data_IF_522733772140
#
_entry.id   IF_522733772140
#
_cell.length_a   1.000
_cell.length_b   1.000
_cell.length_c   1.000
_cell.angle_alpha   90.00
_cell.angle_beta   90.00
_cell.angle_gamma   90.00
#
_symmetry.space_group_name_H-M   'P 1'
#
loop_
_entity.id
_entity.type
_entity.pdbx_description
1 polymer ?
#
# COMPACT_ATOMS: atom_id res chain seq x y z
N UNK A 1 -33.91 9.29 -14.99
CA UNK A 1 -33.67 8.05 -13.79
C UNK A 1 -31.94 8.50 -14.05
N UNK A 2 -31.41 8.65 -12.87
CA UNK A 2 -29.90 8.43 -12.39
C UNK A 2 -29.14 7.47 -12.45
N UNK A 3 -28.15 7.81 -13.33
CA UNK A 3 -27.10 6.68 -13.14
C UNK A 3 -26.62 5.97 -12.06
N UNK A 4 -26.14 5.17 -11.82
CA UNK A 4 -25.53 4.46 -10.56
C UNK A 4 -24.45 5.07 -10.23
N UNK A 5 -24.13 5.68 -8.83
CA UNK A 5 -23.17 6.12 -8.38
C UNK A 5 -21.98 5.72 -8.99
N UNK A 6 -20.69 6.36 -9.41
CA UNK A 6 -19.47 6.00 -9.89
C UNK A 6 -19.54 5.78 -11.33
N UNK A 7 -20.59 5.64 -12.18
CA UNK A 7 -20.80 5.38 -13.15
C UNK A 7 -20.24 6.53 -14.15
N UNK A 8 -19.21 6.23 -15.27
CA UNK A 8 -18.78 7.05 -16.26
C UNK A 8 -19.64 7.53 -17.32
N UNK A 9 -19.61 8.32 -17.47
CA UNK A 9 -21.09 9.28 -18.10
C UNK A 9 -19.99 10.30 -19.14
N UNK A 10 -20.87 10.82 -20.43
CA UNK A 10 -20.37 11.67 -20.58
C UNK A 10 -19.49 13.45 -20.15
N UNK A 11 -19.93 13.09 -18.80
CA UNK A 11 -20.09 14.54 -18.01
C UNK A 11 -18.29 14.15 -17.65
N UNK A 12 -18.23 13.18 -17.36
CA UNK A 12 -16.62 12.76 -17.00
C UNK A 12 -15.50 13.18 -18.16
N UNK A 13 -16.07 13.14 -19.41
CA UNK A 13 -14.71 13.41 -20.63
C UNK A 13 -15.13 14.89 -21.01
N UNK A 14 -13.62 15.91 -20.49
CA UNK A 14 -13.81 17.09 -20.87
C UNK A 14 -12.93 17.20 -22.17
N UNK A 15 -12.78 16.23 -23.16
CA UNK A 15 -12.25 16.10 -24.31
C UNK A 15 -13.20 16.51 -25.54
N UNK A 16 -13.18 16.90 -26.75
CA UNK A 16 -13.65 16.78 -27.48
C UNK A 16 -13.73 15.19 -28.23
N UNK A 17 -15.14 15.12 -28.80
CA UNK A 17 -15.85 14.22 -29.26
C UNK A 17 -14.96 13.46 -30.82
N UNK A 18 -14.73 12.40 -30.40
CA UNK A 18 -13.79 12.09 -31.45
C UNK A 18 -12.18 13.34 -32.08
N UNK A 19 -11.91 13.72 -30.88
CA UNK A 19 -10.43 13.89 -31.38
C UNK A 19 -9.36 12.93 -31.51
N UNK A 20 -8.44 12.92 -32.35
CA UNK A 20 -7.53 12.75 -32.84
C UNK A 20 -6.17 12.86 -31.75
N UNK A 21 -6.41 12.14 -30.48
CA UNK A 21 -4.91 12.51 -29.39
C UNK A 21 -3.32 12.52 -30.01
N UNK A 22 -3.17 13.54 -30.55
CA UNK A 22 -1.57 13.47 -30.41
C UNK A 22 -0.37 13.19 -29.74
N UNK A 23 -0.73 13.38 -28.14
CA UNK A 23 -0.20 12.83 -27.00
C UNK A 23 -0.74 11.82 -27.00
N UNK A 24 1.07 11.45 -27.54
CA UNK A 24 2.06 9.97 -27.34
C UNK A 24 2.08 10.19 -25.22
N UNK A 25 1.12 9.65 -24.75
CA UNK A 25 1.27 9.64 -23.11
C UNK A 25 2.49 8.88 -22.84
N UNK A 26 3.10 8.78 -22.34
CA UNK A 26 4.25 8.50 -21.49
C UNK A 26 3.72 6.93 -20.85
N UNK A 27 5.12 6.17 -21.53
CA UNK A 27 4.52 4.52 -21.25
C UNK A 27 3.75 4.59 -19.85
N UNK A 28 2.79 3.99 -19.56
CA UNK A 28 2.80 4.30 -17.94
C UNK A 28 3.27 2.74 -17.55
N UNK A 29 4.85 2.77 -16.86
CA UNK A 29 5.31 0.95 -16.83
C UNK A 29 4.94 0.22 -15.40
N UNK A 30 4.11 -0.34 -15.81
CA UNK A 30 3.51 -1.43 -15.08
C UNK A 30 5.28 -2.22 -14.03
N UNK A 31 6.70 -2.13 -14.16
CA UNK A 31 7.96 -2.36 -14.03
C UNK A 31 8.08 -2.53 -12.85
N UNK A 32 7.77 -1.30 -11.76
CA UNK A 32 8.39 -0.95 -10.56
C UNK A 32 7.66 -1.93 -9.85
N UNK A 33 6.38 -2.46 -9.95
CA UNK A 33 5.40 -3.76 -9.57
C UNK A 33 6.22 -5.09 -9.53
N UNK A 34 6.24 -5.61 -10.56
CA UNK A 34 7.07 -6.41 -11.19
C UNK A 34 8.35 -7.06 -10.31
N UNK A 35 9.54 -5.47 -10.20
CA UNK A 35 10.52 -5.93 -9.48
C UNK A 35 10.47 -5.68 -8.11
N UNK A 36 9.75 -5.09 -7.21
CA UNK A 36 9.16 -5.32 -5.75
C UNK A 36 8.71 -6.43 -5.55
N UNK A 37 8.09 -6.99 -6.55
CA UNK A 37 7.44 -8.60 -6.30
C UNK A 37 8.32 -9.61 -6.77
N UNK A 38 9.62 -9.02 -7.28
CA UNK A 38 10.37 -10.04 -7.95
C UNK A 38 11.59 -10.31 -6.66
N UNK A 39 11.72 -9.35 -5.46
CA UNK A 39 12.20 -9.50 -4.32
C UNK A 39 11.90 -10.36 -2.92
N UNK A 40 10.52 -10.71 -3.45
CA UNK A 40 9.47 -11.32 -2.49
C UNK A 40 9.45 -12.31 -3.10
N UNK A 41 8.87 -13.36 -2.34
CA UNK A 41 8.24 -14.92 -3.17
C UNK A 41 7.36 -15.00 -2.99
N UNK A 42 6.66 -14.47 -4.32
CA UNK A 42 5.18 -15.12 -4.88
C UNK A 42 5.11 -16.35 -4.83
N UNK A 43 3.84 -16.37 -3.91
CA UNK A 43 3.35 -18.28 -4.01
C UNK A 43 1.93 -18.19 -4.23
N UNK A 44 1.73 -18.75 -5.25
CA UNK A 44 0.11 -19.18 -5.66
C UNK A 44 -0.51 -19.85 -4.52
N UNK A 45 -1.82 -19.44 -3.90
CA UNK A 45 -2.39 -19.98 -2.93
C UNK A 45 -4.21 -19.94 -3.38
N UNK A 46 -4.72 -20.85 -2.37
CA UNK A 46 -6.46 -19.97 -2.07
C UNK A 46 -6.54 -19.49 -1.48
N UNK A 47 -8.15 -18.98 -1.69
CA UNK A 47 -8.34 -17.81 -1.12
C UNK A 47 -8.88 -18.37 0.81
N UNK A 48 -8.86 -17.29 1.38
CA UNK A 48 -9.40 -17.88 2.99
C UNK A 48 -8.37 -19.04 3.12
N UNK A 49 -7.12 -19.19 2.37
CA UNK A 49 -6.20 -19.98 3.24
C UNK A 49 -5.24 -19.22 4.54
N UNK A 50 -5.53 -19.56 5.54
CA UNK A 50 -4.71 -19.21 6.65
C UNK A 50 -3.84 -19.60 6.59
N UNK A 51 -2.22 -18.52 6.75
CA UNK A 51 -0.88 -18.66 6.75
C UNK A 51 -0.20 -18.76 8.47
N UNK A 52 -0.12 -19.85 8.58
CA UNK A 52 0.75 -20.04 10.20
C UNK A 52 2.15 -20.93 9.89
N UNK A 53 2.61 -19.71 10.24
CA UNK A 53 4.32 -20.32 10.96
C UNK A 53 4.60 -20.93 11.79
N UNK A 54 5.42 -22.21 12.43
CA UNK A 54 5.91 -22.37 13.75
C UNK A 54 6.92 -22.00 13.71
N UNK A 55 7.54 -21.31 14.90
CA UNK A 55 8.25 -20.91 15.76
C UNK A 55 8.54 -21.80 16.87
N UNK A 56 10.10 -21.84 17.24
CA UNK A 56 10.32 -22.73 18.25
C UNK A 56 11.11 -21.86 19.00
N UNK A 57 10.54 -21.73 20.06
CA UNK A 57 11.50 -20.62 21.38
C UNK A 57 11.93 -21.55 22.17
N UNK A 58 13.34 -21.20 23.16
CA UNK A 58 13.31 -21.95 24.29
C UNK A 58 14.73 -21.59 24.61
N UNK A 59 15.13 -21.86 26.02
CA UNK A 59 16.02 -21.61 26.60
C UNK A 59 17.16 -23.00 27.21
N UNK A 60 18.43 -22.81 26.81
CA UNK A 60 19.28 -24.13 27.21
C UNK A 60 19.43 -24.03 28.52
N UNK A 61 19.58 -24.47 29.56
CA UNK A 61 19.79 -24.70 30.74
C UNK A 61 21.17 -25.04 31.17
N UNK A 62 21.75 -24.71 32.31
CA UNK A 62 23.24 -24.54 32.44
C UNK A 62 23.81 -25.89 32.06
N UNK A 63 24.62 -25.98 31.11
CA UNK A 63 25.54 -26.97 31.09
C UNK A 63 26.75 -27.93 31.93
N UNK A 64 27.02 -26.76 32.56
CA UNK A 64 28.05 -26.89 33.79
C UNK A 64 27.17 -27.44 35.48
N UNK A 65 27.81 -28.83 34.99
CA UNK A 65 27.20 -29.73 36.23
C UNK A 65 27.83 -30.22 36.86
N UNK A 66 28.04 -30.73 38.14
CA UNK A 66 28.93 -31.23 38.74
C UNK A 66 29.42 -32.87 38.38
N UNK A 67 30.41 -33.17 38.23
CA UNK A 67 30.43 -34.90 38.47
C UNK A 67 29.55 -35.86 39.41
N UNK A 68 28.26 -36.41 38.42
CA UNK A 68 27.43 -37.29 39.34
C UNK A 68 25.80 -36.91 39.60
N UNK A 69 25.98 -35.67 39.38
CA UNK A 69 24.93 -34.37 39.69
C UNK A 69 23.99 -34.77 38.24
N UNK A 70 22.32 -34.36 38.45
CA UNK A 70 21.68 -35.19 37.49
C UNK A 70 21.31 -33.36 36.43
N UNK A 71 21.47 -33.67 35.19
CA UNK A 71 21.50 -32.27 34.02
C UNK A 71 19.91 -32.18 34.09
N UNK A 72 20.15 -30.88 34.28
CA UNK A 72 18.65 -30.17 34.47
C UNK A 72 18.47 -29.96 33.09
N UNK A 73 17.23 -30.37 32.20
CA UNK A 73 15.99 -30.34 31.00
C UNK A 73 16.02 -28.80 30.61
N UNK A 74 16.66 -28.54 29.36
CA UNK A 74 16.35 -27.51 28.58
C UNK A 74 14.57 -27.58 27.54
N UNK A 75 14.19 -26.82 28.15
CA UNK A 75 12.74 -26.51 27.13
C UNK A 75 12.41 -26.18 26.00
N UNK A 76 12.05 -26.58 24.85
CA UNK A 76 11.93 -25.75 24.27
C UNK A 76 10.31 -26.23 23.62
N UNK A 77 9.53 -24.37 23.33
CA UNK A 77 8.41 -24.53 23.04
C UNK A 77 8.02 -24.20 21.71
N UNK A 78 7.21 -24.99 20.44
CA UNK A 78 7.15 -24.39 19.07
C UNK A 78 5.65 -23.89 19.47
N UNK A 79 5.66 -22.81 18.96
CA UNK A 79 3.60 -21.86 19.30
C UNK A 79 3.88 -21.47 17.55
N UNK A 80 2.57 -21.66 16.96
CA UNK A 80 1.81 -20.81 15.78
C UNK A 80 2.12 -19.09 15.87
N UNK A 81 2.21 -18.85 14.65
CA UNK A 81 2.49 -17.38 14.28
C UNK A 81 1.52 -17.42 13.29
N UNK A 82 0.11 -16.83 13.45
CA UNK A 82 -0.84 -16.89 12.83
C UNK A 82 -0.76 -15.08 12.09
N UNK A 83 -0.79 -15.62 10.52
CA UNK A 83 -0.36 -14.36 9.51
C UNK A 83 -2.37 -14.09 9.20
N UNK A 84 -2.27 -12.82 8.39
CA UNK A 84 -3.82 -12.24 8.00
C UNK A 84 -4.17 -13.46 6.57
N UNK A 85 -5.21 -14.07 6.61
CA UNK A 85 -5.90 -14.49 5.81
C UNK A 85 -5.48 -13.94 4.39
N UNK A 86 -5.97 -14.52 2.97
CA UNK A 86 -5.90 -14.08 1.91
C UNK A 86 -7.19 -13.71 1.56
N UNK A 87 -7.67 -12.55 1.35
CA UNK A 87 -8.69 -12.17 1.37
C UNK A 87 -8.67 -11.34 -0.56
N UNK A 88 -10.21 -11.61 -1.02
CA UNK A 88 -10.38 -10.47 -2.40
C UNK A 88 -10.88 -9.37 -2.41
N UNK A 89 -10.08 -8.93 -3.02
CA UNK A 89 -10.71 -7.63 -3.51
C UNK A 89 -11.22 -7.38 -5.01
N UNK A 90 -11.86 -6.67 -5.18
CA UNK A 90 -13.15 -6.98 -5.98
C UNK A 90 -13.48 -5.09 -6.51
N UNK A 91 -13.07 -4.91 -8.03
CA UNK A 91 -13.29 -3.52 -8.81
C UNK A 91 -14.18 -3.53 -9.63
N UNK A 92 -14.92 -2.46 -10.29
CA UNK A 92 -15.89 -2.36 -11.20
C UNK A 92 -15.44 -1.05 -11.31
N UNK A 93 -15.95 -1.06 -12.74
CA UNK A 93 -16.17 0.19 -13.75
C UNK A 93 -16.91 0.32 -14.70
N UNK A 94 -17.56 0.77 -14.89
CA UNK A 94 -18.97 0.83 -16.07
C UNK A 94 -18.88 2.39 -16.82
N UNK A 95 -18.92 2.14 -18.19
CA UNK A 95 -18.96 3.25 -19.18
C UNK A 95 -20.47 3.12 -19.75
N UNK A 96 -21.16 4.54 -19.97
CA UNK A 96 -22.10 3.85 -20.42
C UNK A 96 -22.17 4.35 -22.57
N UNK A 97 -23.12 3.04 -22.81
CA UNK A 97 -23.27 3.42 -24.34
C UNK A 97 -23.25 4.81 -25.03
N UNK A 98 -23.98 5.74 -24.23
CA UNK A 98 -23.86 6.83 -24.76
C UNK A 98 -22.69 7.67 -24.96
N UNK A 99 -21.49 7.77 -23.93
CA UNK A 99 -20.17 7.76 -23.81
C UNK A 99 -19.22 7.13 -24.61
N UNK A 100 -19.58 5.89 -25.17
CA UNK A 100 -18.92 5.27 -26.11
C UNK A 100 -19.57 5.70 -27.70
N UNK A 101 -20.51 5.68 -27.94
CA UNK A 101 -21.32 6.20 -29.18
C UNK A 101 -20.28 7.41 -29.30
N UNK A 102 -20.46 8.78 -28.17
CA UNK A 102 -19.67 9.90 -28.53
C UNK A 102 -18.43 10.14 -28.79
N UNK A 103 -17.26 9.23 -27.93
CA UNK A 103 -16.37 9.70 -28.01
C UNK A 103 -15.35 8.35 -28.44
N UNK A 104 -15.84 6.85 -28.94
CA UNK A 104 -15.55 5.90 -29.46
C UNK A 104 -15.23 4.83 -28.02
N UNK A 105 -15.31 3.85 -28.37
CA UNK A 105 -15.11 2.78 -27.37
C UNK A 105 -13.61 2.25 -26.96
N UNK A 106 -12.33 3.11 -27.80
CA UNK A 106 -10.88 3.14 -27.40
C UNK A 106 -10.80 4.18 -26.53
N UNK A 107 -11.72 5.21 -26.64
CA UNK A 107 -11.39 6.71 -25.67
C UNK A 107 -12.10 6.58 -24.47
N UNK A 108 -13.32 5.73 -24.35
CA UNK A 108 -14.58 5.67 -23.30
C UNK A 108 -14.15 4.63 -22.85
N UNK A 109 -13.78 3.36 -23.20
CA UNK A 109 -13.71 2.22 -22.88
C UNK A 109 -11.82 1.71 -22.45
N UNK A 110 -11.46 1.81 -23.39
CA UNK A 110 -9.18 1.47 -23.43
C UNK A 110 -8.51 2.21 -23.09
N UNK A 111 -8.59 3.41 -23.03
CA UNK A 111 -7.79 4.37 -21.98
C UNK A 111 -8.05 4.37 -20.79
N UNK A 112 -9.56 4.47 -20.50
CA UNK A 112 -10.07 4.04 -19.08
C UNK A 112 -9.59 2.64 -17.76
N UNK A 113 -9.41 1.69 -19.24
CA UNK A 113 -9.28 0.31 -18.55
C UNK A 113 -7.93 0.61 -17.74
N UNK A 114 -6.97 1.40 -18.82
CA UNK A 114 -5.47 0.93 -18.84
C UNK A 114 -5.33 1.57 -17.63
N UNK A 115 -6.03 2.95 -17.70
CA UNK A 115 -5.94 3.90 -16.14
C UNK A 115 -6.37 2.91 -14.74
N UNK A 116 -7.68 2.56 -15.24
CA UNK A 116 -8.10 1.15 -14.06
C UNK A 116 -6.77 0.41 -13.57
N UNK A 117 -6.23 -0.32 -14.55
CA UNK A 117 -4.92 -1.50 -14.04
C UNK A 117 -4.12 -1.03 -13.82
N UNK A 118 -3.38 0.75 -14.06
CA UNK A 118 -2.67 1.45 -12.93
C UNK A 118 -2.91 1.73 -11.88
N UNK A 119 -3.85 1.73 -11.52
CA UNK A 119 -4.25 2.70 -10.58
C UNK A 119 -4.58 1.04 -9.44
N UNK A 120 -5.02 0.04 -9.52
CA UNK A 120 -4.74 -1.32 -9.39
C UNK A 120 -3.71 -1.78 -8.96
N UNK A 121 -2.44 -1.91 -9.73
CA UNK A 121 -1.33 -1.80 -9.19
C UNK A 121 -0.39 -0.92 -8.25
N UNK A 122 -0.45 0.53 -8.58
CA UNK A 122 -0.59 1.44 -7.09
C UNK A 122 -0.87 0.82 -6.13
N UNK A 123 -2.12 0.36 -5.67
CA UNK A 123 -2.72 -0.26 -5.10
C UNK A 123 -2.11 -1.21 -4.32
N UNK A 124 -1.55 -2.26 -5.03
CA UNK A 124 -0.55 -3.28 -4.52
C UNK A 124 0.63 -2.49 -4.32
N UNK A 125 1.31 -1.71 -4.56
CA UNK A 125 2.80 -1.04 -4.35
C UNK A 125 2.16 -0.37 -2.73
N UNK A 126 0.86 0.16 -2.65
CA UNK A 126 1.30 1.03 -1.53
C UNK A 126 1.14 0.07 -0.35
N UNK A 127 0.24 -1.35 -1.00
CA UNK A 127 0.21 -2.44 0.35
C UNK A 127 1.21 -2.93 0.69
N UNK A 128 2.02 -2.84 0.06
CA UNK A 128 3.09 -3.10 -0.08
C UNK A 128 4.44 -2.88 0.64
N UNK A 129 4.76 -1.16 0.56
CA UNK A 129 5.20 -0.23 1.26
C UNK A 129 4.35 -0.09 2.57
N UNK A 130 3.28 0.25 2.80
CA UNK A 130 2.85 0.46 4.00
C UNK A 130 2.48 -1.08 4.98
N UNK A 131 2.98 -2.39 4.37
CA UNK A 131 3.47 -3.22 5.01
C UNK A 131 4.95 -3.35 5.78
N UNK A 132 5.67 -3.00 4.91
CA UNK A 132 6.89 -2.74 4.96
C UNK A 132 6.94 -1.67 6.26
N UNK A 133 6.08 -0.70 6.70
CA UNK A 133 6.27 0.31 7.30
C UNK A 133 5.82 -0.05 8.75
N UNK A 134 5.13 -1.09 8.61
CA UNK A 134 4.75 -1.88 10.22
C UNK A 134 6.23 -2.76 10.89
N UNK A 135 7.16 -2.54 9.79
CA UNK A 135 8.92 -3.15 11.04
C UNK A 135 9.00 -2.60 12.05
N UNK A 136 9.30 -3.67 12.92
CA UNK A 136 9.60 -3.40 14.57
C UNK A 136 10.72 -2.85 14.77
N UNK A 137 11.90 -3.11 14.32
CA UNK A 137 13.18 -2.15 14.36
C UNK A 137 13.09 -0.66 13.75
N UNK A 138 12.52 -0.11 15.00
CA UNK A 138 12.66 1.18 14.94
C UNK A 138 13.82 2.34 15.32
N UNK A 139 14.40 3.30 14.44
CA UNK A 139 14.90 4.27 15.11
C UNK A 139 14.96 5.39 14.41
N UNK A 140 15.45 6.51 14.66
CA UNK A 140 15.61 8.00 14.54
C UNK A 140 17.11 8.44 14.13
N UNK A 141 17.35 9.22 13.09
CA UNK A 141 18.46 9.15 12.22
C UNK A 141 18.14 11.17 12.01
N UNK A 142 19.64 11.53 11.78
CA UNK A 142 19.24 12.89 11.75
C UNK A 142 19.47 13.16 10.18
N UNK A 143 20.52 12.27 9.34
CA UNK A 143 20.83 12.57 8.08
C UNK A 143 19.82 11.13 6.86
N UNK A 144 19.83 11.34 5.93
CA UNK A 144 19.41 9.98 4.98
C UNK A 144 20.37 8.85 5.19
N UNK A 145 21.79 9.32 4.90
CA UNK A 145 23.17 8.79 4.72
C UNK A 145 23.08 7.68 6.41
N UNK A 146 23.14 8.51 7.34
CA UNK A 146 22.90 7.69 8.90
C UNK A 146 21.85 6.53 8.94
N UNK A 147 20.46 6.97 8.36
CA UNK A 147 19.40 6.31 8.46
C UNK A 147 19.56 5.23 7.50
N UNK A 148 20.03 5.49 6.16
CA UNK A 148 20.33 3.85 5.75
C UNK A 148 21.28 2.75 6.33
N UNK A 149 22.63 3.57 7.01
CA UNK A 149 23.02 2.66 7.78
C UNK A 149 22.63 2.11 8.57
N UNK A 150 22.12 2.65 9.54
CA UNK A 150 21.61 1.95 10.69
C UNK A 150 20.45 1.35 10.41
N UNK A 151 19.82 1.53 9.10
CA UNK A 151 18.96 0.59 9.02
C UNK A 151 19.31 -0.95 8.77
N UNK A 152 20.45 -0.74 7.54
CA UNK A 152 20.88 -2.03 7.57
C UNK A 152 22.04 -2.42 8.27
N UNK A 153 22.41 -2.04 9.64
CA UNK A 153 23.00 -2.18 10.37
C UNK A 153 22.12 -2.87 11.75
N UNK A 154 20.82 -2.71 12.13
CA UNK A 154 19.81 -3.28 12.79
C UNK A 154 19.58 -4.40 12.31
N UNK A 155 19.16 -4.25 10.91
CA UNK A 155 19.12 -5.67 10.04
C UNK A 155 19.87 -6.89 10.55
N UNK A 156 20.81 -6.72 9.82
CA UNK A 156 22.03 -7.18 10.25
C UNK A 156 22.36 -7.74 11.76
N UNK A 157 22.46 -7.12 12.74
CA UNK A 157 22.25 -7.41 14.19
C UNK A 157 21.57 -8.14 14.67
N UNK A 158 19.60 -7.58 14.21
CA UNK A 158 18.73 -8.48 14.56
C UNK A 158 18.94 -10.20 14.23
N UNK A 159 19.66 -10.52 13.31
CA UNK A 159 19.69 -11.88 12.12
C UNK A 159 20.86 -12.47 12.88
N UNK A 160 21.83 -11.69 13.25
CA UNK A 160 22.92 -12.25 14.42
C UNK A 160 22.55 -12.80 15.70
N UNK A 161 21.79 -11.95 16.53
CA UNK A 161 20.99 -12.08 17.47
C UNK A 161 19.93 -13.74 17.53
N UNK A 162 19.58 -13.56 16.43
CA UNK A 162 18.76 -14.54 15.79
C UNK A 162 19.99 -16.25 15.90
N UNK A 163 20.91 -16.17 15.53
CA UNK A 163 21.99 -16.88 14.84
C UNK A 163 21.85 -17.82 13.50
N UNK A 164 21.22 -16.36 12.99
CA UNK A 164 21.28 -16.48 11.39
C UNK A 164 21.92 -15.67 10.77
N UNK A 165 21.79 -15.88 9.18
CA UNK A 165 22.71 -14.84 7.93
C UNK A 165 21.53 -14.06 7.55
N UNK A 166 21.79 -12.99 7.26
CA UNK A 166 20.79 -12.05 6.24
C UNK A 166 21.58 -12.44 5.42
N UNK A 167 21.15 -12.57 4.15
CA UNK A 167 21.84 -12.60 2.96
C UNK A 167 21.26 -11.63 2.08
N UNK A 168 22.04 -10.66 1.42
CA UNK A 168 21.22 -9.79 1.13
C UNK A 168 20.62 -8.53 1.74
N UNK A 169 20.72 -7.28 1.42
CA UNK A 169 19.86 -6.82 2.35
C UNK A 169 19.14 -5.75 1.44
N UNK A 170 18.25 -5.48 1.18
CA UNK A 170 17.01 -4.61 0.23
C UNK A 170 16.98 -3.10 0.72
N UNK A 171 16.71 -1.92 0.66
CA UNK A 171 16.77 -0.70 1.44
C UNK A 171 15.65 -0.19 0.23
N UNK A 172 14.82 0.61 1.29
CA UNK A 172 14.00 1.59 0.01
C UNK A 172 13.65 2.75 0.78
N UNK A 173 13.72 3.71 0.06
CA UNK A 173 13.67 4.87 0.54
C UNK A 173 12.68 5.66 -0.61
N UNK A 174 12.34 6.39 0.15
CA UNK A 174 11.75 8.21 -0.35
C UNK A 174 12.51 8.75 -2.15
N UNK A 175 11.61 8.90 -3.09
CA UNK A 175 12.59 9.27 -4.04
C UNK A 175 13.41 10.52 -4.00
N UNK A 176 12.57 11.52 -3.32
CA UNK A 176 12.99 12.88 -3.06
C UNK A 176 14.32 13.02 -1.82
N UNK A 177 14.28 12.46 -1.07
CA UNK A 177 15.09 11.80 0.49
C UNK A 177 16.89 11.74 -0.38
N UNK A 178 16.07 10.91 -1.55
CA UNK A 178 18.03 9.99 -1.91
C UNK A 178 17.84 11.29 -2.95
N UNK A 179 17.56 11.94 -3.89
CA UNK A 179 17.64 13.19 -4.68
C UNK A 179 18.27 14.08 -4.27
N UNK A 180 17.70 14.50 -3.16
CA UNK A 180 18.05 15.47 -2.35
C UNK A 180 19.69 14.85 -1.32
N UNK A 181 20.10 13.72 -0.89
CA UNK A 181 21.04 13.38 -1.06
C UNK A 181 22.27 13.70 -2.07
N UNK A 182 21.64 13.02 -2.89
CA UNK A 182 22.58 12.39 -4.44
C UNK A 182 22.91 13.84 -5.07
N UNK A 183 22.11 15.46 -4.46
CA UNK A 183 22.82 16.46 -5.07
C UNK A 183 23.63 16.82 -4.40
N UNK A 184 24.58 16.42 -3.11
CA UNK A 184 25.44 16.87 -2.71
C UNK A 184 26.02 15.24 -2.66
N UNK A 185 26.25 14.60 -3.83
CA UNK A 185 27.13 13.61 -4.26
C UNK A 185 27.18 12.93 -5.42
N UNK A 186 28.39 12.98 -5.87
CA UNK A 186 28.63 12.40 -7.57
C UNK A 186 28.26 11.14 -7.87
N UNK A 187 27.34 10.56 -7.19
CA UNK A 187 27.17 9.15 -7.56
C UNK A 187 26.12 8.80 -8.90
N UNK A 188 26.06 7.34 -9.96
CA UNK A 188 25.79 7.72 -10.87
C UNK A 188 24.35 6.88 -10.45
N UNK A 189 23.34 7.25 -10.87
CA UNK A 189 21.83 6.63 -10.30
C UNK A 189 21.84 5.38 -11.42
N UNK A 190 21.18 4.03 -11.41
CA UNK A 190 21.18 3.58 -12.81
C UNK A 190 19.17 3.15 -12.31
N UNK A 191 19.30 3.15 -13.97
CA UNK A 191 17.88 2.40 -14.05
C UNK A 191 17.56 1.46 -14.90
N UNK A 192 16.49 0.78 -13.82
CA UNK A 192 16.23 -0.97 -14.62
C UNK A 192 14.59 -0.80 -14.33
N UNK A 193 13.74 -0.94 -15.70
CA UNK A 193 12.50 -1.74 -15.23
C UNK A 193 11.70 -0.62 -14.68
N UNK A 194 12.16 0.61 -14.94
CA UNK A 194 11.12 1.88 -14.70
C UNK A 194 11.48 2.40 -13.19
N UNK A 195 12.12 1.73 -12.37
CA UNK A 195 12.75 2.09 -11.08
C UNK A 195 14.35 3.00 -11.21
N UNK A 196 14.44 3.57 -10.24
CA UNK A 196 15.87 4.15 -10.15
C UNK A 196 16.27 3.16 -9.51
N UNK A 197 17.53 2.80 -8.90
CA UNK A 197 18.12 2.04 -7.93
C UNK A 197 19.47 2.55 -7.76
N UNK A 198 20.53 2.27 -7.06
CA UNK A 198 21.69 2.28 -6.41
C UNK A 198 21.92 0.88 -5.83
N UNK A 199 23.02 -0.08 -6.50
CA UNK A 199 23.76 -1.34 -5.80
C UNK A 199 24.97 -0.81 -5.44
N UNK A 200 25.15 -1.43 -4.46
CA UNK A 200 26.27 -1.47 -3.03
C UNK A 200 26.12 -0.63 -2.34
N UNK A 201 25.27 0.55 -1.98
CA UNK A 201 25.08 2.07 -1.15
C UNK A 201 25.47 1.48 0.26
N UNK A 202 26.23 1.99 0.93
CA UNK A 202 26.54 2.25 2.48
C UNK A 202 26.27 0.70 2.82
N UNK A 203 26.31 -0.33 1.79
CA UNK A 203 26.55 -2.18 2.41
C UNK A 203 25.30 -2.69 2.02
N UNK A 204 24.20 -1.81 1.52
CA UNK A 204 22.82 -2.52 1.21
C UNK A 204 23.04 -2.91 -0.37
N UNK A 205 22.63 -4.32 -0.68
CA UNK A 205 22.67 -4.82 -1.68
C UNK A 205 22.12 -4.55 -3.19
N UNK A 206 21.16 -3.27 -2.33
CA UNK A 206 19.86 -2.57 -3.40
C UNK A 206 19.79 -2.01 -2.72
N UNK A 207 19.33 -0.22 -3.20
CA UNK A 207 18.32 0.72 -2.88
C UNK A 207 17.79 1.45 -3.63
N UNK A 208 16.17 0.83 -3.73
CA UNK A 208 15.20 0.82 -4.21
C UNK A 208 15.00 2.57 -4.29
N UNK A 209 13.87 3.29 -4.65
CA UNK A 209 13.80 4.62 -4.65
C UNK A 209 12.17 4.22 -5.56
N UNK A 210 11.19 4.83 -4.61
CA UNK A 210 9.99 4.74 -4.60
C UNK A 210 8.98 5.98 -4.19
N UNK A 211 7.89 6.77 -4.79
CA UNK A 211 7.34 7.88 -3.98
C UNK A 211 6.27 7.17 -2.87
N UNK A 212 5.85 5.96 -3.08
CA UNK A 212 5.10 5.22 -1.92
C UNK A 212 5.55 4.91 -0.46
N UNK A 213 6.81 5.17 -0.29
CA UNK A 213 7.57 5.26 0.69
C UNK A 213 7.13 6.81 1.28
N UNK A 214 6.82 7.08 2.32
CA UNK A 214 6.77 8.52 2.81
C UNK A 214 7.89 8.83 3.29
N UNK A 215 8.36 10.66 2.62
CA UNK A 215 9.19 11.10 3.47
C UNK A 215 10.12 11.09 4.70
N UNK A 216 11.16 10.83 4.76
CA UNK A 216 11.72 11.09 5.88
C UNK A 216 12.23 9.81 6.47
N UNK A 217 11.54 8.56 5.90
CA UNK A 217 11.38 7.26 6.31
C UNK A 217 11.92 6.17 5.22
N UNK A 218 13.23 5.52 6.05
CA UNK A 218 13.66 4.32 5.63
C UNK A 218 13.68 3.17 5.94
N UNK A 219 13.80 2.03 4.70
CA UNK A 219 13.35 0.67 5.55
C UNK A 219 14.24 -0.36 4.52
N UNK A 220 14.70 -1.09 5.76
CA UNK A 220 15.13 -2.11 5.56
C UNK A 220 14.83 -3.57 5.68
N UNK A 221 14.81 -4.58 5.08
CA UNK A 221 14.75 -6.24 4.90
C UNK A 221 15.78 -7.06 4.23
N UNK A 222 15.89 -8.14 4.50
CA UNK A 222 16.86 -9.25 4.01
C UNK A 222 15.94 -9.20 2.91
N UNK A 223 16.59 -9.61 1.59
CA UNK A 223 15.86 -10.15 0.22
C UNK A 223 14.88 -11.29 0.52
N UNK A 224 15.33 -12.34 1.28
CA UNK A 224 14.16 -13.37 1.32
C UNK A 224 13.72 -13.78 2.45
N UNK A 225 13.38 -12.19 3.16
CA UNK A 225 12.19 -12.23 4.23
C UNK A 225 11.13 -11.97 3.77
N UNK A 226 10.64 -11.33 2.89
CA UNK A 226 9.54 -10.75 2.24
C UNK A 226 8.97 -12.31 1.73
N UNK A 227 7.75 -12.61 2.10
CA UNK A 227 6.83 -13.60 1.58
C UNK A 227 5.13 -12.74 0.65
N UNK A 228 5.15 -13.01 -0.15
CA UNK A 228 3.81 -12.53 -1.47
C UNK A 228 2.80 -13.96 -1.43
N UNK A 229 1.74 -13.75 -1.21
CA UNK A 229 0.83 -14.78 -1.69
C UNK A 229 -0.14 -14.29 -2.10
N UNK A 230 -0.70 -15.13 -3.40
CA UNK A 230 -1.47 -14.25 -3.72
C UNK A 230 -2.78 -15.67 -4.64
N UNK A 231 -3.85 -15.15 -4.90
CA UNK A 231 -4.49 -15.98 -5.51
C UNK A 231 -4.75 -15.53 -7.22
N UNK A 232 -4.29 -16.85 -7.92
CA UNK A 232 -4.38 -16.59 -9.54
C UNK A 232 -5.88 -16.41 -9.93
N UNK A 233 -6.18 -15.07 -10.27
CA UNK A 233 -7.54 -15.41 -11.00
C UNK A 233 -7.70 -16.15 -12.06
N UNK A 234 -7.16 -16.53 -13.09
CA UNK A 234 -7.05 -17.71 -13.88
C UNK A 234 -7.43 -18.98 -13.51
N UNK A 235 -7.46 -19.36 -12.33
CA UNK A 235 -7.69 -20.51 -11.67
C UNK A 235 -8.80 -21.17 -11.97
N UNK A 236 -9.04 -22.86 -12.72
CA UNK A 236 -9.84 -22.97 -13.39
C UNK A 236 -11.13 -22.89 -12.25
N UNK A 237 -11.06 -23.26 -10.81
CA UNK A 237 -12.20 -23.28 -9.68
C UNK A 237 -13.37 -21.82 -10.29
N UNK A 238 -12.59 -19.96 -11.25
CA UNK A 238 -13.52 -19.00 -11.51
C UNK A 238 -13.97 -19.46 -12.38
N UNK A 239 -13.18 -19.86 -13.67
CA UNK A 239 -13.58 -20.85 -15.15
C UNK A 239 -15.03 -21.77 -14.57
N UNK A 240 -15.07 -22.77 -13.99
CA UNK A 240 -15.96 -22.92 -13.23
C UNK A 240 -17.33 -22.60 -12.76
N UNK A 241 -17.11 -21.30 -12.08
CA UNK A 241 -17.87 -20.26 -11.65
C UNK A 241 -18.62 -19.78 -12.72
N UNK A 242 -18.29 -19.83 -13.92
CA UNK A 242 -18.22 -18.89 -14.90
C UNK A 242 -17.99 -17.27 -15.04
N UNK A 243 -17.06 -17.13 -14.28
CA UNK A 243 -15.81 -16.18 -14.50
C UNK A 243 -14.61 -16.44 -15.12
N UNK A 244 -14.43 -15.78 -15.86
CA UNK A 244 -13.45 -16.03 -16.98
C UNK A 244 -12.74 -14.46 -16.77
N UNK A 245 -11.48 -14.61 -15.97
CA UNK A 245 -10.41 -13.07 -16.04
C UNK A 245 -9.25 -13.78 -16.80
N UNK A 246 -8.82 -12.61 -17.84
CA UNK A 246 -7.15 -12.68 -17.86
C UNK A 246 -6.51 -11.67 -17.12
N UNK A 247 -5.48 -12.26 -16.95
CA UNK A 247 -4.05 -12.02 -16.15
C UNK A 247 -3.27 -11.81 -16.88
N UNK A 248 -2.39 -10.41 -16.50
CA UNK A 248 -0.52 -10.41 -17.16
C UNK A 248 0.30 -11.39 -16.72
N UNK A 249 1.08 -11.61 -17.63
CA UNK A 249 2.56 -13.18 -17.09
C UNK A 249 3.68 -11.72 -16.00
N UNK A 250 3.18 -10.53 -16.30
CA UNK A 250 4.38 -9.92 -15.59
C UNK A 250 3.60 -9.89 -14.05
N UNK A 251 2.14 -9.84 -13.90
CA UNK A 251 1.26 -8.93 -13.25
C UNK A 251 -0.07 -10.48 -12.71
N UNK A 252 0.28 -11.78 -12.42
CA UNK A 252 -0.68 -12.86 -12.66
C UNK A 252 -1.51 -12.81 -11.16
N UNK A 253 -1.34 -12.24 -10.08
CA UNK A 253 -2.36 -11.54 -9.03
C UNK A 253 -3.25 -10.50 -9.21
N UNK A 254 -3.50 -10.05 -10.53
CA UNK A 254 -4.56 -9.14 -10.85
C UNK A 254 -5.14 -9.78 -12.23
N UNK A 255 -6.43 -10.33 -11.68
CA UNK A 255 -7.13 -10.92 -13.13
C UNK A 255 -8.37 -9.45 -13.35
N UNK A 256 -8.74 -9.55 -14.72
CA UNK A 256 -8.98 -8.25 -15.57
C UNK A 256 -10.11 -9.00 -16.39
N UNK A 257 -11.60 -8.71 -16.39
CA UNK A 257 -12.13 -8.84 -17.93
C UNK A 257 -13.18 -7.77 -17.88
N UNK A 258 -14.35 -7.85 -19.19
CA UNK A 258 -14.78 -6.48 -19.87
C UNK A 258 -15.75 -7.50 -20.39
N UNK A 259 -16.93 -6.74 -20.42
CA UNK A 259 -18.27 -7.58 -21.03
C UNK A 259 -19.14 -6.51 -21.22
N UNK A 260 -20.01 -6.66 -22.18
CA UNK A 260 -21.36 -5.27 -22.31
C UNK A 260 -22.55 -6.15 -21.69
N UNK A 261 -22.74 -5.10 -21.01
CA UNK A 261 -23.84 -5.13 -19.80
C UNK A 261 -25.51 -5.10 -20.60
N UNK A 262 -25.99 -5.85 -21.19
CA UNK A 262 -27.57 -5.56 -21.92
C UNK A 262 -28.59 -5.03 -21.09
N UNK A 263 -28.62 -5.19 -19.68
CA UNK A 263 -29.94 -4.52 -18.85
C UNK A 263 -29.47 -3.43 -18.45
N UNK A 264 -28.38 -2.25 -18.78
CA UNK A 264 -27.82 -1.66 -18.32
C UNK A 264 -27.35 -0.34 -19.40
N UNK A 265 -27.22 -0.86 -20.47
CA UNK A 265 -26.90 -0.59 -21.89
C UNK A 265 -25.37 0.34 -21.86
N UNK A 266 -24.40 -0.58 -21.21
CA UNK A 266 -23.18 -0.35 -21.02
C UNK A 266 -22.23 -0.74 -20.91
N UNK A 267 -20.64 -0.88 -21.08
CA UNK A 267 -19.99 -2.01 -20.77
C UNK A 267 -19.26 -1.58 -19.33
N UNK A 268 -18.84 -2.87 -19.01
CA UNK A 268 -18.66 -3.33 -17.80
C UNK A 268 -16.80 -3.94 -17.74
N UNK A 269 -16.32 -3.23 -16.82
CA UNK A 269 -14.43 -3.62 -16.43
C UNK A 269 -14.60 -4.43 -15.32
N UNK A 270 -14.19 -5.73 -14.96
CA UNK A 270 -14.26 -6.03 -13.79
C UNK A 270 -12.48 -6.47 -13.33
N UNK A 271 -12.17 -5.93 -12.01
CA UNK A 271 -10.95 -6.36 -12.10
C UNK A 271 -11.43 -7.30 -10.27
N UNK A 272 -9.85 -8.21 -10.43
CA UNK A 272 -10.36 -9.27 -8.82
C UNK A 272 -8.35 -9.27 -8.46
N UNK A 273 -8.65 -8.90 -7.51
CA UNK A 273 -6.90 -9.22 -7.03
C UNK A 273 -7.19 -9.77 -5.24
N UNK A 274 -6.42 -10.87 -5.10
CA UNK A 274 -6.17 -11.68 -3.70
C UNK A 274 -4.47 -11.68 -3.79
N UNK A 275 -4.14 -10.68 -2.59
CA UNK A 275 -2.75 -10.83 -1.85
C UNK A 275 -2.57 -10.34 -0.79
N UNK A 276 -1.71 -11.01 0.11
CA UNK A 276 -1.07 -10.94 0.89
C UNK A 276 0.15 -10.87 1.36
N UNK A 277 1.07 -9.62 1.93
CA UNK A 277 2.35 -9.79 2.00
C UNK A 277 2.87 -9.88 4.17
N UNK A 278 3.35 -10.88 3.90
CA UNK A 278 3.96 -11.09 4.98
C UNK A 278 5.87 -11.34 4.59
N UNK A 279 6.18 -10.30 6.35
CA UNK A 279 7.61 -11.19 6.58
C UNK A 279 7.76 -12.34 7.53
N UNK A 280 8.69 -13.12 7.27
CA UNK A 280 8.72 -13.89 8.20
C UNK A 280 9.29 -13.85 9.42
N UNK A 281 10.26 -12.53 9.44
CA UNK A 281 10.61 -12.09 10.97
C UNK A 281 10.42 -10.80 10.48
N UNK A 282 8.99 -10.39 11.03
CA UNK A 282 8.66 -8.91 10.85
C UNK A 282 9.66 -8.18 12.00
N UNK A 283 9.92 -8.37 12.90
CA UNK A 283 10.80 -7.94 14.04
C UNK A 283 12.31 -7.93 13.31
N UNK A 284 12.51 -8.13 12.59
CA UNK A 284 14.12 -7.86 11.67
C UNK A 284 13.82 -6.84 10.65
N UNK A 285 12.76 -6.27 10.43
CA UNK A 285 12.06 -5.49 8.99
C UNK A 285 12.55 -4.42 10.04
N UNK A 286 13.33 -3.00 9.28
CA UNK A 286 13.71 -1.81 10.00
C UNK A 286 13.27 -0.99 9.01
N UNK A 287 12.35 0.26 10.12
CA UNK A 287 11.80 1.49 9.69
C UNK A 287 12.61 2.68 10.28
N UNK A 288 13.61 3.38 9.52
CA UNK A 288 14.72 4.37 9.94
C UNK A 288 13.62 6.05 10.19
N UNK A 289 13.49 6.66 11.00
CA UNK A 289 12.86 8.17 10.63
C UNK A 289 13.84 8.88 10.56
N UNK A 290 14.25 9.95 10.05
CA UNK A 290 14.66 11.32 9.57
C UNK A 290 14.53 12.47 10.08
N UNK A 291 14.59 13.02 11.30
CA UNK A 291 14.31 13.72 12.09
C UNK A 291 14.13 15.28 11.21
N UNK A 292 15.22 15.54 10.19
CA UNK A 292 15.04 16.52 9.84
C UNK A 292 13.82 16.78 8.52
N UNK A 293 13.35 15.46 7.90
CA UNK A 293 12.19 15.22 6.98
C UNK A 293 11.01 16.66 7.10
N UNK A 294 10.38 16.36 6.27
CA UNK A 294 8.87 17.52 6.25
C UNK A 294 8.16 16.42 7.22
N UNK A 295 7.18 17.45 8.45
CA UNK A 295 6.59 17.14 8.90
C UNK A 295 4.95 17.07 8.25
N UNK A 296 3.85 16.09 8.76
CA UNK A 296 2.45 16.82 8.34
C UNK A 296 1.82 18.13 9.35
N UNK A 297 1.65 18.94 8.41
CA UNK A 297 0.58 20.03 9.25
C UNK A 297 -0.57 19.53 9.65
N UNK A 298 -0.59 19.63 11.07
CA UNK A 298 -1.48 19.44 11.90
C UNK A 298 -3.39 20.38 11.57
N UNK A 299 -4.31 19.78 11.64
CA UNK A 299 -5.32 20.05 10.74
C UNK A 299 -6.15 19.63 12.19
N UNK A 300 -7.01 20.37 12.80
CA UNK A 300 -8.00 20.13 13.86
C UNK A 300 -9.07 19.81 13.00
N UNK A 301 -9.75 18.92 13.24
CA UNK A 301 -10.90 17.81 12.89
C UNK A 301 -12.16 18.29 14.34
N UNK A 302 -13.17 18.82 13.56
CA UNK A 302 -14.18 18.82 14.41
C UNK A 302 -15.54 18.57 14.34
N UNK A 303 -16.08 17.07 15.48
CA UNK A 303 -17.02 16.16 14.90
C UNK A 303 -18.31 16.94 15.27
N UNK A 304 -19.54 16.72 14.85
CA UNK A 304 -20.79 17.04 15.13
C UNK A 304 -21.60 16.01 14.87
N UNK A 305 -22.91 16.51 15.13
CA UNK A 305 -24.01 15.18 14.89
C UNK A 305 -24.81 15.11 13.47
N UNK A 306 -24.93 14.04 12.78
CA UNK A 306 -25.19 14.29 11.70
C UNK A 306 -26.70 14.42 11.41
N UNK A 307 -26.88 14.23 9.66
CA UNK A 307 -28.26 14.83 10.07
C UNK A 307 -29.28 13.85 9.75
N UNK A 308 -28.88 12.80 10.02
CA UNK A 308 -29.62 11.45 9.73
C UNK A 308 -28.76 10.53 11.12
N UNK A 309 -29.70 9.95 11.60
CA UNK A 309 -29.50 8.21 12.77
C UNK A 309 -28.21 7.73 12.23
N UNK A 310 -27.17 7.54 13.56
CA UNK A 310 -25.85 6.81 12.88
C UNK A 310 -25.10 7.39 12.03
N UNK A 311 -25.56 8.79 11.85
CA UNK A 311 -24.11 9.63 10.97
C UNK A 311 -23.59 10.54 11.87
N UNK A 312 -22.33 11.29 11.50
CA UNK A 312 -21.62 12.22 12.37
C UNK A 312 -21.39 13.23 10.66
N UNK A 313 -20.75 14.49 11.37
CA UNK A 313 -20.63 15.30 10.29
C UNK A 313 -18.93 15.63 11.18
N UNK A 314 -18.26 16.01 10.44
CA UNK A 314 -17.29 17.33 10.86
C UNK A 314 -16.56 18.53 9.67
N UNK A 315 -16.24 18.92 10.43
CA UNK A 315 -15.67 20.65 9.78
C UNK A 315 -14.38 20.77 10.11
N UNK A 316 -13.27 20.84 9.05
CA UNK A 316 -11.84 21.47 9.93
C UNK A 316 -11.23 22.85 9.61
N UNK A 317 -10.52 22.93 10.04
CA UNK A 317 -9.61 24.30 9.89
C UNK A 317 -7.73 23.80 10.12
N UNK A 318 -7.05 24.47 9.68
CA UNK A 318 -6.04 24.70 9.49
C UNK A 318 -5.23 23.63 8.60
N UNK A 319 -6.06 23.52 7.48
CA UNK A 319 -5.82 22.89 6.09
C UNK A 319 -4.41 23.74 5.44
N UNK A 320 -3.87 22.96 4.36
CA UNK A 320 -2.93 24.11 3.75
C UNK A 320 -3.37 25.07 3.01
N UNK A 321 -4.52 24.94 2.20
CA UNK A 321 -5.59 25.36 1.40
C UNK A 321 -4.51 25.92 0.01
N UNK A 322 -3.71 24.57 -0.07
CA UNK A 322 -2.84 24.38 -1.68
C UNK A 322 -4.11 23.90 -2.63
N UNK A 323 -4.13 24.82 -3.56
CA UNK A 323 -5.17 24.11 -5.18
C UNK A 323 -4.42 23.04 -5.41
N UNK A 324 -5.75 22.56 -5.74
CA UNK A 324 -5.40 21.11 -6.10
C UNK A 324 -4.87 19.69 -4.75
N UNK A 325 -5.28 20.00 -3.83
CA UNK A 325 -5.00 19.21 -2.50
C UNK A 325 -6.50 18.57 -2.26
N UNK A 326 -6.48 17.36 -2.45
CA UNK A 326 -7.84 16.63 -1.48
C UNK A 326 -8.03 16.32 -0.46
N UNK A 327 -9.08 16.36 0.19
CA UNK A 327 -9.40 15.89 1.69
C UNK A 327 -10.04 14.17 1.47
N UNK A 328 -9.18 13.73 2.15
CA UNK A 328 -9.74 12.42 2.32
C UNK A 328 -9.92 11.86 3.78
N UNK A 329 -10.82 11.16 4.08
CA UNK A 329 -10.99 10.28 5.62
C UNK A 329 -10.88 8.75 5.82
N UNK A 330 -10.60 8.48 7.03
CA UNK A 330 -11.26 6.90 7.26
C UNK A 330 -11.86 7.08 8.59
N UNK A 331 -12.59 5.85 8.94
CA UNK A 331 -13.20 5.68 10.00
C UNK A 331 -12.07 4.12 10.69
N UNK A 332 -11.76 4.34 12.10
CA UNK A 332 -11.19 3.38 13.03
C UNK A 332 -11.43 3.33 14.47
N UNK A 333 -11.23 2.42 15.23
CA UNK A 333 -11.44 2.18 16.58
C UNK A 333 -10.86 3.07 17.16
N UNK A 334 -9.71 3.65 16.97
CA UNK A 334 -8.71 4.75 17.33
C UNK A 334 -8.61 5.78 15.97
N UNK A 335 -7.25 6.85 16.13
CA UNK A 335 -6.91 7.92 15.01
C UNK A 335 -6.03 7.10 14.51
N UNK A 336 -5.66 7.33 12.95
CA UNK A 336 -5.00 6.43 12.49
C UNK A 336 -3.61 7.51 12.36
N UNK A 337 -2.70 6.58 12.73
CA UNK A 337 -1.27 7.57 12.60
C UNK A 337 -1.04 7.43 10.84
N UNK A 338 -0.87 8.82 10.66
CA UNK A 338 -0.12 9.38 9.23
C UNK A 338 0.93 9.88 8.98
N UNK A 339 1.86 9.21 8.49
CA UNK A 339 3.11 10.07 7.88
C UNK A 339 2.73 10.95 6.48
N UNK A 340 4.31 11.91 6.52
CA UNK A 340 4.42 12.75 5.62
C UNK A 340 4.70 11.79 4.23
N UNK A 341 3.91 12.20 2.83
CA UNK A 341 3.62 11.36 1.61
C UNK A 341 3.58 10.36 1.71
N UNK A 342 2.68 9.91 2.79
CA UNK A 342 1.74 8.17 2.94
C UNK A 342 0.75 8.42 1.91
N UNK A 343 0.56 7.75 0.73
CA UNK A 343 -0.26 7.47 0.39
C UNK A 343 -1.64 6.92 0.75
N UNK A 344 -2.89 7.98 0.78
CA UNK A 344 -4.32 7.67 0.91
C UNK A 344 -4.72 8.28 -0.43
N UNK A 345 -4.83 7.12 -1.52
CA UNK A 345 -5.43 7.34 -2.53
C UNK A 345 -6.84 6.71 -2.21
N UNK A 346 -6.63 5.21 -1.69
CA UNK A 346 -7.71 4.62 -1.11
C UNK A 346 -8.76 4.68 0.04
N UNK A 347 -8.52 5.91 0.79
CA UNK A 347 -9.32 6.54 1.50
C UNK A 347 -10.68 7.35 0.93
N UNK A 348 -11.44 7.28 2.17
CA UNK A 348 -12.75 8.07 1.57
C UNK A 348 -12.50 9.44 0.93
N UNK A 349 -13.39 10.29 -0.17
CA UNK A 349 -13.15 11.11 -0.09
C UNK A 349 -13.84 11.78 1.13
N UNK A 350 -13.39 13.01 1.54
CA UNK A 350 -14.26 13.70 3.12
C UNK A 350 -14.66 15.18 2.02
N UNK A 351 -15.58 15.08 2.25
CA UNK A 351 -16.52 16.91 2.04
C UNK A 351 -17.19 17.52 3.43
N UNK A 352 -16.93 18.49 3.38
CA UNK A 352 -17.50 19.22 4.70
C UNK A 352 -18.32 19.38 5.02
N UNK A 353 -18.76 19.25 6.60
CA UNK A 353 -20.12 19.10 6.68
C UNK A 353 -20.94 17.78 6.02
N UNK A 354 -20.76 16.99 5.56
CA UNK A 354 -21.26 16.00 4.82
C UNK A 354 -21.93 14.71 5.66
N UNK A 355 -22.44 14.18 5.97
CA UNK A 355 -23.14 13.31 6.49
C UNK A 355 -22.07 12.04 6.18
N UNK A 356 -21.37 11.11 7.36
CA UNK A 356 -20.59 10.18 7.46
C UNK A 356 -21.61 9.17 8.01
N UNK A 357 -21.65 7.96 7.61
CA UNK A 357 -22.43 6.57 8.46
C UNK A 357 -21.12 6.49 9.52
N UNK A 358 -21.52 6.24 10.33
CA UNK A 358 -20.40 6.45 12.08
C UNK A 358 -20.93 5.44 12.57
N UNK A 359 -20.15 4.65 13.47
CA UNK A 359 -20.72 4.30 15.10
C UNK A 359 -19.74 5.23 15.91
N UNK A 360 -21.13 5.15 17.23
CA UNK A 360 -20.29 5.96 18.97
C UNK A 360 -18.91 5.27 19.00
N UNK A 361 -17.91 6.17 19.48
CA UNK A 361 -17.03 5.35 19.74
C UNK A 361 -16.01 5.07 19.14
N UNK A 362 -15.87 5.24 17.82
CA UNK A 362 -15.02 5.33 16.35
C UNK A 362 -14.48 6.89 16.53
N UNK A 363 -13.28 6.88 15.89
CA UNK A 363 -12.20 8.26 15.31
C UNK A 363 -12.68 8.32 13.91
N UNK A 364 -12.27 9.36 13.73
CA UNK A 364 -12.39 9.78 12.09
C UNK A 364 -10.72 10.78 12.45
N UNK A 365 -10.40 10.04 10.95
CA UNK A 365 -9.11 10.31 11.04
C UNK A 365 -8.89 11.50 9.00
N UNK A 366 -9.24 12.45 8.98
CA UNK A 366 -9.14 13.33 7.95
C UNK A 366 -7.41 14.08 7.74
N UNK A 367 -7.69 13.75 6.52
CA UNK A 367 -5.73 13.83 5.77
C UNK A 367 -5.94 14.93 4.31
N UNK A 368 -5.08 15.84 4.30
CA UNK A 368 -5.14 16.64 3.36
C UNK A 368 -4.42 16.25 2.31
N UNK A 369 -4.09 15.73 1.22
CA UNK A 369 -3.12 15.36 0.24
C UNK A 369 -2.97 15.98 -0.82
N UNK A 370 -1.93 15.85 -1.85
CA UNK A 370 -1.79 16.22 -2.64
C UNK A 370 -2.72 16.02 -4.23
N UNK A 371 -1.98 16.30 -5.18
CA UNK A 371 -2.62 15.89 -6.19
C UNK A 371 -2.39 14.46 -6.86
N UNK A 372 -1.10 13.79 -6.22
CA UNK A 372 -0.90 12.25 -6.32
C UNK A 372 -1.26 11.84 -4.77
N UNK A 373 -2.38 11.91 -4.07
CA UNK A 373 -2.45 11.45 -2.59
C UNK A 373 -1.59 11.29 -1.91
N UNK A 374 -0.41 12.18 -1.79
CA UNK A 374 0.47 12.02 -0.59
C UNK A 374 -0.14 12.69 0.66
N UNK A 375 0.07 12.40 1.48
CA UNK A 375 -0.51 13.32 3.04
C UNK A 375 0.03 14.35 3.11
N UNK A 376 -0.04 15.20 2.95
CA UNK A 376 0.51 16.45 3.41
C UNK A 376 -0.10 17.24 4.76
N UNK A 377 -1.01 16.94 5.33
CA UNK A 377 -1.78 17.10 6.81
C UNK A 377 -2.48 16.46 7.20
N UNK A 378 -2.57 16.50 8.77
CA UNK A 378 -3.48 15.42 8.95
C UNK A 378 -4.07 15.46 10.24
N UNK A 379 -5.55 15.09 10.65
CA UNK A 379 -5.75 15.33 11.98
C UNK A 379 -6.89 14.31 12.37
N UNK A 380 -7.50 13.95 14.05
CA UNK A 380 -8.20 12.90 14.01
C UNK A 380 -9.06 13.62 15.21
N UNK A 381 -10.45 13.22 15.53
CA UNK A 381 -11.30 13.30 16.68
C UNK A 381 -12.11 12.11 16.53
N UNK A 382 -12.46 12.00 17.61
CA UNK A 382 -13.49 11.02 17.95
C UNK A 382 -14.87 11.16 17.25
N UNK A 383 -15.68 10.65 16.85
CA UNK A 383 -16.89 10.62 16.33
C UNK A 383 -18.26 11.43 17.36
N UNK A 384 -18.67 12.16 16.74
CA UNK A 384 -20.57 12.44 17.52
C UNK A 384 -21.16 12.00 16.38
N UNK A 385 -22.00 11.10 16.58
CA UNK A 385 -23.11 10.53 16.19
C UNK A 385 -24.11 10.79 16.75
N UNK A 386 -25.34 11.05 15.30
CA UNK A 386 -26.41 11.13 15.76
C UNK A 386 -27.18 9.63 16.15
N UNK A 387 -28.07 10.24 17.76
CA UNK A 387 -28.66 8.78 17.99
C UNK A 387 -29.77 9.00 17.72
N UNK A 388 -30.27 9.90 17.00
CA UNK A 388 -32.03 9.60 16.50
C UNK A 388 -32.76 10.01 17.50
N UNK A 389 -32.60 10.92 18.94
CA UNK A 389 -33.41 11.36 19.63
C UNK A 389 -33.73 12.89 19.35
#
# INVERSE_FOLDING_TARGET
>A
MAAIPNTITTQQFSINPREVDFVTSFGREITALTEVMGISRPIKKANGTMLTAKRATGELQSGSVAEGDLIPLSQFEVEPVDFQPIELLKYRKAVTIEAIEKYGLETAVGMTDEEFKVQLQDDVLAQFYNFLLTGQLASEETTFQMAVAMAIGRVKDAFKKMHRSATGVAVFANTLDVYEYLGGAQITVQTAFGMDYVENFLGADILFFSSEVPQGRVIATPVNNLNVYYVDPADSEFAQAGLAYTTDADVPYIGFHTEGVYQRAQSESYAIMGLTIFAEYLNAVAVITITDAPTLKTITVTPAEGSVEGTTKATLSGTTGTDGNVLKYKLGAAAIPVEYGENVRNWSVFTQSADIEATAGQYITVVEADQWFKAVGSGSAAVVVNDGQ
#
